data_IF_432645512965
#
_entry.id   IF_432645512965
#
_cell.length_a   1.000
_cell.length_b   1.000
_cell.length_c   1.000
_cell.angle_alpha   90.00
_cell.angle_beta   90.00
_cell.angle_gamma   90.00
#
_symmetry.space_group_name_H-M   'P 1'
#
loop_
_entity.id
_entity.type
_entity.pdbx_description
1 polymer ?
#
# COMPACT_ATOMS: atom_id res chain seq x y z
N UNK A 1 10.96 -22.38 2.04
CA UNK A 1 11.73 -21.08 1.11
C UNK A 1 12.17 -19.95 2.06
N UNK A 2 13.25 -18.94 1.79
CA UNK A 2 13.48 -17.72 2.32
C UNK A 2 12.82 -16.75 1.39
N UNK A 3 11.76 -15.99 2.27
CA UNK A 3 11.36 -14.58 1.30
C UNK A 3 11.26 -13.13 2.49
N UNK A 4 12.17 -12.30 1.74
CA UNK A 4 12.65 -10.97 2.58
C UNK A 4 11.23 -11.05 2.82
N UNK A 5 11.09 -9.96 4.11
CA UNK A 5 9.41 -8.81 3.93
C UNK A 5 9.74 -7.38 3.35
N UNK A 6 8.99 -6.32 3.75
CA UNK A 6 9.06 -5.60 2.95
C UNK A 6 10.57 -4.12 3.36
N UNK A 7 11.22 -4.81 4.64
CA UNK A 7 11.87 -4.02 4.68
C UNK A 7 13.77 -4.97 4.89
N UNK A 8 13.32 -5.89 3.67
CA UNK A 8 14.38 -7.14 3.17
C UNK A 8 14.32 -7.61 4.28
N UNK A 9 14.10 -8.04 5.94
CA UNK A 9 14.08 -9.23 6.65
C UNK A 9 13.80 -10.51 6.61
N UNK A 10 15.00 -11.17 6.31
CA UNK A 10 14.88 -12.70 6.31
C UNK A 10 13.28 -13.18 7.00
N UNK A 11 12.62 -13.99 6.29
CA UNK A 11 11.83 -14.90 7.28
C UNK A 11 11.80 -15.97 6.59
N UNK A 12 11.97 -17.42 7.12
CA UNK A 12 11.07 -18.72 6.66
C UNK A 12 10.08 -18.91 6.36
N UNK A 13 9.61 -19.38 5.46
CA UNK A 13 8.20 -19.77 4.75
C UNK A 13 8.07 -21.52 4.78
N UNK A 14 6.91 -22.18 5.29
CA UNK A 14 7.05 -23.46 5.26
C UNK A 14 5.54 -23.05 4.46
N UNK A 15 5.61 -23.41 3.59
CA UNK A 15 3.73 -23.80 2.92
C UNK A 15 3.42 -24.57 3.24
N UNK A 16 2.13 -24.77 3.69
CA UNK A 16 1.33 -26.62 3.78
C UNK A 16 0.49 -26.53 2.61
N UNK A 17 0.33 -27.40 2.40
CA UNK A 17 -0.90 -27.89 0.95
C UNK A 17 -1.72 -26.74 0.78
N UNK A 18 -2.49 -27.34 -0.31
CA UNK A 18 -3.25 -26.53 -1.16
C UNK A 18 -4.46 -25.51 0.60
N UNK A 19 -4.18 -23.89 1.12
CA UNK A 19 -5.15 -23.60 1.56
C UNK A 19 -6.57 -24.13 1.04
N UNK A 20 -7.76 -24.12 2.10
CA UNK A 20 -9.16 -24.57 1.41
C UNK A 20 -9.09 -23.28 1.03
N UNK A 21 -10.08 -22.99 0.14
CA UNK A 21 -10.28 -21.87 -0.48
C UNK A 21 -11.48 -21.29 0.42
N UNK A 22 -10.42 -20.57 1.44
CA UNK A 22 -11.60 -19.52 1.95
C UNK A 22 -11.56 -18.61 1.21
N UNK A 23 -12.80 -18.21 1.49
CA UNK A 23 -13.15 -16.84 0.79
C UNK A 23 -12.80 -15.45 1.43
N UNK A 24 -12.33 -14.43 0.76
CA UNK A 24 -11.79 -13.43 1.41
C UNK A 24 -12.62 -12.89 2.24
N UNK A 25 -12.10 -12.93 3.46
CA UNK A 25 -12.95 -11.92 4.00
C UNK A 25 -12.39 -10.64 4.24
N UNK A 26 -11.69 -10.13 3.62
CA UNK A 26 -11.53 -8.33 3.74
C UNK A 26 -12.99 -7.89 3.03
N UNK A 27 -12.86 -6.84 3.45
CA UNK A 27 -13.75 -5.88 3.54
C UNK A 27 -12.90 -4.68 3.20
N UNK A 28 -13.10 -4.33 1.62
CA UNK A 28 -12.25 -3.42 1.12
C UNK A 28 -12.20 -2.05 1.93
N UNK A 29 -13.52 -1.62 2.27
CA UNK A 29 -13.76 -0.17 3.30
C UNK A 29 -13.34 -0.23 4.28
N UNK A 30 -13.24 -1.22 4.94
CA UNK A 30 -12.88 -1.08 6.53
C UNK A 30 -10.56 -2.05 6.75
N UNK A 31 -10.85 -2.51 5.76
CA UNK A 31 -9.19 -3.32 6.00
C UNK A 31 -8.19 -2.76 4.60
N UNK A 32 -9.14 -1.62 4.28
CA UNK A 32 -7.44 -1.37 2.95
C UNK A 32 -7.71 0.51 3.58
N UNK A 33 -6.15 0.92 3.12
CA UNK A 33 -6.33 2.49 3.42
C UNK A 33 -5.23 2.82 2.42
N UNK A 34 -6.14 3.62 1.28
CA UNK A 34 -5.53 4.32 0.48
C UNK A 34 -5.05 5.46 0.80
N UNK A 35 -3.85 6.24 0.31
CA UNK A 35 -3.35 7.29 1.11
C UNK A 35 -2.51 7.79 -0.52
N UNK A 36 -2.61 9.13 -0.77
CA UNK A 36 -2.02 9.68 -1.48
C UNK A 36 -0.64 10.80 -1.04
N UNK A 37 0.16 10.19 -2.27
CA UNK A 37 1.25 10.92 -2.08
C UNK A 37 1.54 11.89 -2.72
N UNK A 38 1.42 13.10 -3.16
CA UNK A 38 2.15 14.22 -3.77
C UNK A 38 3.35 14.76 -3.67
N UNK A 39 3.93 15.89 -4.66
CA UNK A 39 5.31 16.05 -4.04
C UNK A 39 5.23 17.30 -2.80
N UNK A 40 4.26 17.42 -2.24
CA UNK A 40 3.62 18.61 -1.62
C UNK A 40 3.32 18.07 -0.16
N UNK A 41 3.19 16.62 0.36
CA UNK A 41 3.18 16.23 1.38
C UNK A 41 3.83 14.81 1.28
N UNK A 42 4.80 14.59 0.60
CA UNK A 42 5.63 13.36 0.53
C UNK A 42 6.38 13.26 2.03
N UNK A 43 6.68 14.35 2.54
CA UNK A 43 7.47 14.59 3.67
C UNK A 43 6.69 14.07 5.27
N UNK A 44 5.35 14.49 5.12
CA UNK A 44 4.47 14.38 6.04
C UNK A 44 3.76 12.75 5.96
N UNK A 45 4.92 11.73 5.05
CA UNK A 45 3.94 10.37 4.94
C UNK A 45 2.48 10.43 4.56
N UNK A 46 1.94 11.31 3.27
CA UNK A 46 0.82 10.92 2.70
C UNK A 46 0.07 11.91 3.49
N UNK A 47 -1.47 11.66 2.30
CA UNK A 47 -3.06 11.70 3.29
C UNK A 47 -3.35 10.58 2.91
N UNK A 48 -4.15 10.13 3.76
CA UNK A 48 -4.91 9.19 3.75
C UNK A 48 -6.84 9.41 3.06
N UNK A 49 -6.99 8.57 2.42
CA UNK A 49 -8.36 9.01 1.42
C UNK A 49 -9.16 8.03 1.78
N UNK A 50 -10.71 8.38 1.76
CA UNK A 50 -11.56 7.51 1.95
C UNK A 50 -12.06 6.77 0.52
N UNK A 51 -12.81 5.13 0.06
CA UNK A 51 -13.30 4.91 -0.50
C UNK A 51 -14.87 5.89 -0.46
N UNK A 52 -15.27 5.66 -2.20
CA UNK A 52 -16.55 6.13 -2.38
C UNK A 52 -16.33 7.77 -1.91
N UNK A 53 -15.95 8.62 -1.23
CA UNK A 53 -15.68 9.91 -0.37
C UNK A 53 -15.25 10.99 -1.40
N UNK A 54 -15.23 10.97 -2.75
CA UNK A 54 -14.42 11.96 -3.18
C UNK A 54 -13.86 13.23 -2.82
N UNK A 55 -14.37 13.96 -1.72
CA UNK A 55 -14.19 14.73 -1.29
C UNK A 55 -12.64 14.97 -0.35
N UNK A 56 -12.86 13.56 0.19
CA UNK A 56 -11.35 13.21 0.88
C UNK A 56 -10.25 13.69 -0.27
N UNK A 57 -10.43 12.64 -1.24
CA UNK A 57 -9.51 12.99 -2.35
C UNK A 57 -9.06 14.52 -3.01
N UNK A 58 -10.15 14.95 -2.97
CA UNK A 58 -10.29 16.71 -3.52
C UNK A 58 -8.77 17.13 -1.94
N UNK A 59 -9.72 16.96 -0.79
CA UNK A 59 -9.08 17.62 0.21
C UNK A 59 -7.75 17.10 0.22
N UNK A 60 -7.14 15.99 -0.58
CA UNK A 60 -6.04 15.24 0.09
C UNK A 60 -5.17 16.06 -1.05
N UNK A 61 -5.48 17.29 -1.36
CA UNK A 61 -4.69 17.74 -2.93
C UNK A 61 -4.45 16.63 -4.21
N UNK A 62 -5.40 16.00 -4.82
CA UNK A 62 -5.73 14.95 -5.62
C UNK A 62 -6.02 16.31 -7.15
N UNK A 63 -4.61 15.89 -8.31
CA UNK A 63 -4.94 16.69 -9.32
C UNK A 63 -5.66 15.81 -10.55
N UNK A 64 -6.45 15.55 -11.04
CA UNK A 64 -6.78 14.56 -12.22
C UNK A 64 -6.18 15.05 -13.38
N UNK A 65 -5.66 16.04 -13.85
CA UNK A 65 -4.50 16.42 -14.66
C UNK A 65 -3.21 15.56 -14.39
N UNK A 66 -2.94 15.05 -13.86
CA UNK A 66 -1.08 14.58 -13.41
C UNK A 66 -1.23 13.14 -13.13
N UNK A 67 -0.52 12.43 -14.10
CA UNK A 67 -0.44 11.20 -13.82
C UNK A 67 -0.21 10.46 -12.60
N UNK A 68 -1.15 9.31 -12.27
CA UNK A 68 -1.32 8.45 -11.47
C UNK A 68 -0.41 7.17 -11.36
N UNK A 69 0.47 6.58 -10.36
CA UNK A 69 0.84 5.81 -10.09
C UNK A 69 0.30 4.93 -8.58
N UNK A 70 -0.04 3.70 -8.40
CA UNK A 70 -0.54 2.98 -7.50
C UNK A 70 0.60 1.97 -7.48
N UNK A 71 0.98 1.81 -5.92
CA UNK A 71 2.13 1.44 -5.18
C UNK A 71 1.18 0.38 -3.88
N UNK A 72 1.35 -1.13 -4.32
CA UNK A 72 0.61 -1.88 -3.40
C UNK A 72 1.55 -2.40 -2.94
N UNK A 73 1.59 -2.78 -1.26
CA UNK A 73 2.51 -3.06 -0.69
C UNK A 73 2.23 -5.12 -0.89
N UNK A 74 3.67 -5.72 -0.66
CA UNK A 74 3.47 -7.28 -0.59
C UNK A 74 3.46 -7.67 0.65
N UNK A 75 3.98 -9.12 1.18
CA UNK A 75 4.02 -9.87 2.23
C UNK A 75 4.84 -9.63 3.62
N UNK A 76 4.34 -9.01 4.56
CA UNK A 76 4.82 -8.78 5.69
C UNK A 76 5.38 -7.01 5.66
N UNK A 77 4.37 -6.55 4.89
CA UNK A 77 4.80 -5.04 4.47
C UNK A 77 3.43 -4.10 4.63
N UNK A 78 4.20 -2.76 4.10
CA UNK A 78 3.09 -2.19 4.76
C UNK A 78 3.18 -0.29 3.90
N UNK A 79 2.61 0.24 3.88
CA UNK A 79 3.34 1.97 2.86
C UNK A 79 4.56 2.77 3.47
N UNK A 80 5.15 2.38 4.78
CA UNK A 80 6.24 2.45 4.85
C UNK A 80 7.47 1.74 4.89
N UNK A 81 6.85 0.75 4.51
CA UNK A 81 7.87 -0.11 4.21
C UNK A 81 9.54 0.14 3.34
N UNK A 82 10.48 -0.08 3.32
CA UNK A 82 11.41 0.24 2.63
C UNK A 82 11.51 0.02 0.85
N UNK A 83 11.13 -0.96 0.67
CA UNK A 83 10.21 -1.82 -0.29
C UNK A 83 9.90 -0.64 -1.02
N UNK A 84 8.40 -0.10 -0.66
CA UNK A 84 7.59 0.35 -0.99
C UNK A 84 7.97 1.89 -1.05
N UNK A 85 8.68 2.81 0.31
CA UNK A 85 9.59 3.74 -0.39
C UNK A 85 10.56 3.79 -1.69
N UNK A 86 11.30 3.01 -1.86
CA UNK A 86 12.09 2.76 -2.53
C UNK A 86 11.46 2.88 -4.07
N UNK A 87 10.40 2.26 -4.42
CA UNK A 87 9.37 2.62 -5.86
C UNK A 87 8.83 3.46 -5.91
N UNK A 88 8.25 4.50 -4.26
CA UNK A 88 7.35 5.31 -4.61
C UNK A 88 8.60 6.74 -4.88
N UNK A 89 9.38 6.61 -4.46
CA UNK A 89 10.92 7.36 -4.85
C UNK A 89 11.38 7.15 -6.16
N UNK A 90 11.44 6.35 -6.39
CA UNK A 90 12.10 5.87 -8.04
C UNK A 90 13.49 5.19 -8.28
N UNK A 91 13.61 4.74 -6.90
CA UNK A 91 14.74 4.00 -6.55
C UNK A 91 14.79 2.57 -6.70
#
# INVERSE_FOLDING_TARGET
MYMPDGNGVPNVVILKGRPQKTESRLNPHTDVEFRLFTRYNNSTGGQPIRMDDTSSLQSAGFDPSKDVKLVIHGWKSSYDSETVQGVKNGN
#
